data_IF_975541502964
#
_entry.id   IF_975541502964
#
_cell.length_a   1.000
_cell.length_b   1.000
_cell.length_c   1.000
_cell.angle_alpha   90.00
_cell.angle_beta   90.00
_cell.angle_gamma   90.00
#
_symmetry.space_group_name_H-M   'P 1'
#
loop_
_entity.id
_entity.type
_entity.pdbx_description
1 polymer ?
#
# COMPACT_ATOMS: atom_id res chain seq x y z
N UNK A 1 22.93 18.92 18.80
CA UNK A 1 23.61 17.79 17.84
C UNK A 1 22.98 17.31 16.39
N UNK A 2 22.65 17.18 15.26
CA UNK A 2 22.06 17.00 14.51
C UNK A 2 21.90 15.76 14.15
N UNK A 3 20.25 15.46 14.21
CA UNK A 3 20.38 14.44 14.00
C UNK A 3 20.26 13.72 12.76
N UNK A 4 20.69 12.58 12.56
CA UNK A 4 21.34 12.37 11.18
C UNK A 4 20.56 12.17 9.66
N UNK A 5 20.19 13.09 9.28
CA UNK A 5 18.95 12.60 8.45
C UNK A 5 19.86 12.19 7.60
N UNK A 6 19.84 10.89 7.64
CA UNK A 6 20.32 9.19 6.17
C UNK A 6 18.55 9.06 5.74
N UNK A 7 18.20 10.17 5.43
CA UNK A 7 16.71 9.27 4.80
C UNK A 7 17.47 9.22 3.31
N UNK A 8 17.49 8.00 3.24
CA UNK A 8 18.08 7.31 1.49
C UNK A 8 16.31 7.21 0.80
N UNK A 9 16.19 8.85 0.32
CA UNK A 9 14.81 8.96 -0.08
C UNK A 9 14.86 7.97 -1.45
N UNK A 10 16.07 7.36 -2.01
CA UNK A 10 15.51 7.05 -2.90
C UNK A 10 15.31 5.15 -2.46
N UNK A 11 16.04 5.13 -1.23
CA UNK A 11 15.26 3.64 -0.65
C UNK A 11 13.81 3.88 -0.19
N UNK A 12 13.66 5.14 0.30
CA UNK A 12 12.08 5.40 0.20
C UNK A 12 10.76 5.31 -0.70
N UNK A 13 11.09 5.68 -1.68
CA UNK A 13 11.19 5.39 -3.05
C UNK A 13 10.60 4.53 -3.64
N UNK A 14 11.75 3.39 -3.51
CA UNK A 14 11.72 2.09 -4.08
C UNK A 14 10.76 1.06 -2.83
N UNK A 15 10.71 1.64 -1.97
CA UNK A 15 9.70 0.78 -0.93
C UNK A 15 8.35 0.87 -0.60
N UNK A 16 8.07 2.61 -1.25
CA UNK A 16 7.29 2.92 -1.51
C UNK A 16 6.19 2.45 -2.73
N UNK A 17 7.34 2.30 -3.72
CA UNK A 17 6.50 1.69 -5.31
C UNK A 17 6.18 -0.01 -4.92
N UNK A 18 7.14 -0.48 -3.80
CA UNK A 18 6.76 -1.82 -3.66
C UNK A 18 5.67 -2.05 -3.15
N UNK A 19 5.04 -0.98 -1.90
CA UNK A 19 3.78 -1.26 -0.98
C UNK A 19 2.50 -1.30 -2.09
N UNK A 20 3.20 0.04 -2.95
CA UNK A 20 1.52 0.18 -3.88
C UNK A 20 1.79 -1.28 -4.91
N UNK A 21 2.65 -1.88 -5.32
CA UNK A 21 2.39 -2.41 -6.16
C UNK A 21 1.74 -3.84 -5.25
N UNK A 22 2.27 -4.16 -4.04
CA UNK A 22 1.36 -5.22 -3.09
C UNK A 22 -0.11 -4.92 -3.24
N UNK A 23 -0.40 -3.48 -2.35
CA UNK A 23 -1.98 -3.42 -3.05
C UNK A 23 -2.49 -3.51 -3.98
N UNK A 24 -1.74 -3.70 -4.97
CA UNK A 24 -2.57 -4.07 -6.25
C UNK A 24 -3.09 -5.48 -6.54
N UNK A 25 -1.67 -6.54 -5.94
CA UNK A 25 -1.69 -7.77 -5.73
C UNK A 25 -3.05 -8.18 -4.52
N UNK A 26 -2.73 -7.12 -3.52
CA UNK A 26 -3.87 -8.14 -2.34
C UNK A 26 -5.06 -7.77 -3.04
N UNK A 27 -5.82 -6.64 -3.76
CA UNK A 27 -6.87 -6.24 -4.24
C UNK A 27 -7.27 -7.31 -5.31
N UNK A 28 -6.17 -7.76 -6.14
CA UNK A 28 -6.46 -9.20 -6.82
C UNK A 28 -6.86 -10.22 -5.99
N UNK A 29 -6.09 -10.74 -5.18
CA UNK A 29 -6.32 -11.38 -4.28
C UNK A 29 -7.55 -11.74 -3.68
N UNK A 30 -8.06 -10.36 -2.83
CA UNK A 30 -10.03 -10.00 -2.62
C UNK A 30 -10.39 -10.54 -3.66
N UNK A 31 -10.11 -9.62 -4.02
CA UNK A 31 -11.39 -9.76 -5.74
C UNK A 31 -11.47 -11.45 -5.82
N UNK A 32 -10.44 -12.38 -6.22
CA UNK A 32 -10.26 -13.65 -6.09
C UNK A 32 -11.53 -14.46 -5.21
N UNK A 33 -11.30 -14.39 -4.02
CA UNK A 33 -11.39 -15.17 -2.93
C UNK A 33 -13.38 -14.36 -2.44
N UNK A 34 -13.57 -13.23 -2.68
CA UNK A 34 -14.97 -12.98 -2.69
C UNK A 34 -15.32 -13.78 -4.10
N UNK A 35 -15.33 -13.66 -4.92
CA UNK A 35 -15.47 -14.30 -6.22
C UNK A 35 -15.52 -15.93 -5.70
N UNK A 36 -14.80 -16.76 -4.94
CA UNK A 36 -14.60 -18.32 -4.97
C UNK A 36 -15.82 -18.37 -3.82
N UNK A 37 -15.90 -17.75 -2.76
CA UNK A 37 -16.76 -17.74 -1.87
C UNK A 37 -17.90 -17.43 -2.47
N UNK A 38 -18.77 -16.61 -2.90
CA UNK A 38 -20.06 -15.97 -3.91
C UNK A 38 -19.98 -17.10 -4.45
N UNK A 39 -19.33 -17.87 -5.44
CA UNK A 39 -19.47 -19.11 -6.29
C UNK A 39 -20.17 -20.20 -5.81
N UNK A 40 -19.05 -20.97 -4.54
CA UNK A 40 -19.22 -21.86 -3.76
C UNK A 40 -20.33 -22.04 -3.30
N UNK A 41 -20.80 -20.92 -2.73
CA UNK A 41 -22.92 -20.59 -2.15
C UNK A 41 -23.17 -21.05 -3.22
N UNK A 42 -23.12 -20.51 -4.41
CA UNK A 42 -24.01 -20.52 -5.38
C UNK A 42 -24.09 -21.56 -5.89
N UNK A 43 -23.50 -22.53 -6.15
CA UNK A 43 -23.65 -24.42 -6.70
C UNK A 43 -23.28 -24.98 -5.52
N UNK A 44 -22.95 -25.06 -4.06
CA UNK A 44 -23.14 -25.96 -3.19
C UNK A 44 -23.92 -25.52 -2.07
N UNK A 45 -25.61 -26.05 -1.81
CA UNK A 45 -26.13 -25.87 -0.91
C UNK A 45 -25.55 -27.20 0.35
N UNK A 46 -24.44 -26.17 1.07
CA UNK A 46 -24.08 -26.85 1.95
C UNK A 46 -23.67 -25.81 3.08
N UNK A 47 -24.17 -26.16 4.53
CA UNK A 47 -23.24 -25.54 5.53
C UNK A 47 -21.99 -24.70 5.82
N UNK A 48 -20.86 -25.81 5.33
CA UNK A 48 -19.62 -24.67 5.26
C UNK A 48 -19.63 -24.02 4.35
N UNK A 49 -20.35 -23.84 3.08
CA UNK A 49 -20.09 -23.40 1.95
C UNK A 49 -20.53 -21.79 2.73
N UNK A 50 -21.92 -21.65 2.71
CA UNK A 50 -22.17 -20.74 3.45
C UNK A 50 -21.67 -19.88 4.57
N UNK A 51 -21.22 -20.23 5.59
CA UNK A 51 -20.56 -20.14 6.59
C UNK A 51 -19.04 -19.37 5.96
N UNK A 52 -18.34 -20.28 5.04
CA UNK A 52 -17.04 -19.92 4.50
C UNK A 52 -17.68 -18.09 3.87
N UNK A 53 -18.68 -18.24 3.14
CA UNK A 53 -19.20 -16.98 2.13
C UNK A 53 -19.78 -16.03 2.89
N UNK A 54 -19.79 -16.18 4.07
CA UNK A 54 -20.83 -15.04 5.16
C UNK A 54 -19.67 -14.61 6.21
N UNK A 55 -18.49 -15.47 6.68
CA UNK A 55 -16.80 -15.02 7.01
C UNK A 55 -16.28 -14.18 6.16
N UNK A 56 -16.38 -14.62 4.48
CA UNK A 56 -15.29 -13.51 3.77
C UNK A 56 -16.06 -12.22 3.46
N UNK A 57 -17.82 -12.23 3.30
CA UNK A 57 -18.54 -11.21 3.47
C UNK A 57 -18.42 -10.43 4.45
N UNK A 58 -18.18 -10.80 5.66
CA UNK A 58 -17.86 -10.14 7.22
C UNK A 58 -16.39 -9.49 7.44
N UNK A 59 -15.86 -9.80 6.38
CA UNK A 59 -14.59 -9.44 6.56
C UNK A 59 -14.34 -8.29 5.58
N UNK A 60 -15.20 -7.75 4.72
CA UNK A 60 -14.71 -6.71 3.40
C UNK A 60 -14.85 -5.46 3.99
N UNK A 61 -14.92 -5.58 5.46
CA UNK A 61 -14.69 -3.68 5.56
C UNK A 61 -12.94 -3.92 6.23
N UNK A 62 -12.97 -4.86 7.04
CA UNK A 62 -11.39 -5.30 7.37
C UNK A 62 -10.63 -5.31 5.98
N UNK A 63 -10.92 -5.62 5.05
CA UNK A 63 -9.93 -6.15 3.58
C UNK A 63 -10.02 -4.90 2.62
N UNK A 64 -11.33 -3.98 3.16
CA UNK A 64 -11.38 -2.62 2.35
C UNK A 64 -9.62 -1.55 3.37
N UNK A 65 -10.39 -1.86 4.49
CA UNK A 65 -9.10 -1.16 5.43
C UNK A 65 -7.93 -1.38 5.01
N UNK A 66 -7.45 -2.58 5.31
CA UNK A 66 -5.94 -3.10 5.14
C UNK A 66 -5.47 -2.16 3.52
N UNK A 67 -6.09 -2.50 2.66
CA UNK A 67 -5.89 -2.13 1.13
C UNK A 67 -5.57 -0.69 1.45
N UNK A 68 -6.81 0.46 1.56
CA UNK A 68 -6.41 1.74 2.47
C UNK A 68 -5.20 2.39 2.97
N UNK A 69 -4.90 1.05 3.61
CA UNK A 69 -3.81 1.66 4.70
C UNK A 69 -1.97 1.40 3.76
N UNK A 70 -2.45 0.35 3.08
CA UNK A 70 -1.20 0.23 2.13
C UNK A 70 -0.96 1.16 0.97
N UNK A 71 -2.14 1.40 0.51
CA UNK A 71 -2.53 2.76 -0.58
C UNK A 71 -1.53 4.01 0.42
N UNK A 72 -2.41 4.52 1.17
CA UNK A 72 -2.05 5.61 2.27
C UNK A 72 -0.17 5.63 3.04
N UNK A 73 -0.06 4.35 3.17
CA UNK A 73 1.37 4.82 3.48
C UNK A 73 2.27 4.43 2.06
N UNK A 74 2.37 3.96 1.13
CA UNK A 74 3.20 4.14 -0.28
C UNK A 74 2.77 5.43 -0.60
N UNK A 75 1.70 6.22 -0.57
CA UNK A 75 1.74 7.28 -0.95
C UNK A 75 2.39 8.49 0.05
N UNK A 76 2.78 8.42 1.34
CA UNK A 76 2.92 9.02 2.03
C UNK A 76 4.74 8.97 2.17
N UNK A 77 5.07 7.77 2.03
CA UNK A 77 6.59 7.59 1.52
C UNK A 77 6.86 8.31 0.21
N UNK A 78 6.02 7.79 -0.90
CA UNK A 78 6.63 8.80 -1.83
C UNK A 78 6.07 9.96 -1.72
N UNK A 79 5.59 10.39 -1.34
CA UNK A 79 5.50 12.32 -0.98
C UNK A 79 6.80 12.43 -0.67
N UNK A 80 7.21 12.27 0.82
CA UNK A 80 8.43 12.53 1.96
C UNK A 80 9.19 12.42 1.18
N UNK A 81 9.83 11.38 0.15
CA UNK A 81 11.04 10.71 -0.77
C UNK A 81 10.70 12.21 -1.82
N UNK A 82 9.99 12.19 -2.59
CA UNK A 82 9.84 13.83 -3.36
C UNK A 82 10.06 14.85 -2.96
N UNK A 83 9.44 14.89 -1.42
CA UNK A 83 10.11 16.36 -0.93
C UNK A 83 11.53 16.34 -0.44
N UNK A 84 11.97 15.80 -0.18
CA UNK A 84 13.64 15.06 0.42
C UNK A 84 14.47 15.52 -1.17
N UNK A 85 13.94 14.83 -2.58
CA UNK A 85 14.98 15.18 -3.43
C UNK A 85 14.65 16.41 -3.65
N UNK A 86 13.71 17.25 -3.62
CA UNK A 86 13.33 18.80 -3.87
C UNK A 86 14.37 19.10 -2.88
N UNK A 87 14.44 19.55 -1.53
CA UNK A 87 15.12 19.86 -0.53
C UNK A 87 16.44 20.00 -1.45
N UNK A 88 17.28 18.56 -1.15
CA UNK A 88 18.37 18.13 -1.81
C UNK A 88 19.15 18.66 -2.67
N UNK A 89 17.88 18.89 -3.96
CA UNK A 89 18.35 20.00 -5.25
C UNK A 89 18.86 21.62 -4.83
N UNK A 90 17.48 21.73 -3.80
CA UNK A 90 17.61 23.34 -3.37
C UNK A 90 18.74 23.75 -2.99
N UNK A 91 19.21 22.75 -1.73
CA UNK A 91 20.37 22.78 -1.31
C UNK A 91 21.51 23.08 -1.94
N UNK A 92 21.99 22.19 -3.20
CA UNK A 92 22.71 22.16 -3.79
C UNK A 92 23.07 23.35 -4.51
N UNK A 93 21.87 23.83 -5.01
CA UNK A 93 21.63 25.23 -5.68
C UNK A 93 22.38 26.34 -5.32
N UNK A 94 21.48 26.26 -4.12
CA UNK A 94 21.93 27.78 -3.16
C UNK A 94 23.33 27.60 -2.70
N UNK A 95 23.93 26.61 -2.56
CA UNK A 95 25.59 26.40 -2.29
C UNK A 95 26.52 26.70 -3.66
N UNK A 96 26.04 26.41 -5.12
CA UNK A 96 26.62 26.59 -6.09
C UNK A 96 26.88 28.40 -6.19
N UNK A 97 25.79 28.97 -5.78
CA UNK A 97 25.72 30.15 -5.85
C UNK A 97 25.87 31.20 -4.84
N UNK A 98 26.73 30.72 -3.93
CA UNK A 98 27.15 31.46 -2.68
C UNK A 98 28.50 31.82 -3.20
N UNK A 99 29.39 30.67 -4.20
CA UNK A 99 30.75 31.01 -4.16
C UNK A 99 30.70 31.50 -6.32
#
# INVERSE_FOLDING_TARGET
MADKVTVNYDGLKTLAENIIKQKGEYDNLMKKITTTATTLNSIWEDTAAREFAEKVKGMDKTFTAFGQALENIGIHMRNVSNSYETLSKEIKAAQNKSF
#
